data_IF_939567380048
#
_entry.id   IF_939567380048
#
_cell.length_a   1.000
_cell.length_b   1.000
_cell.length_c   1.000
_cell.angle_alpha   90.00
_cell.angle_beta   90.00
_cell.angle_gamma   90.00
#
_symmetry.space_group_name_H-M   'P 1'
#
loop_
_entity.id
_entity.type
_entity.pdbx_description
1 polymer ?
#
# COMPACT_ATOMS: atom_id res chain seq x y z
N UNK A 1 -9.63 -29.88 -19.46
CA UNK A 1 -10.94 -29.10 -19.25
C UNK A 1 -10.50 -27.86 -18.51
N UNK A 2 -10.57 -26.86 -18.58
CA UNK A 2 -10.23 -25.55 -17.93
C UNK A 2 -11.56 -25.47 -17.51
N UNK A 3 -11.88 -25.63 -15.87
CA UNK A 3 -12.83 -24.45 -15.01
C UNK A 3 -12.90 -23.02 -15.65
N UNK A 4 -14.18 -23.00 -16.15
CA UNK A 4 -14.62 -21.47 -16.58
C UNK A 4 -14.32 -20.65 -15.21
N UNK A 5 -13.43 -19.58 -15.17
CA UNK A 5 -13.42 -18.95 -13.98
C UNK A 5 -14.67 -17.96 -14.01
N UNK A 6 -15.61 -18.13 -12.59
CA UNK A 6 -16.37 -16.75 -12.34
C UNK A 6 -15.68 -15.72 -12.17
N UNK A 7 -16.24 -14.38 -12.18
CA UNK A 7 -15.93 -13.10 -11.84
C UNK A 7 -15.20 -13.34 -10.47
N UNK A 8 -16.30 -13.83 -9.79
CA UNK A 8 -16.26 -14.42 -8.30
C UNK A 8 -14.45 -14.75 -7.65
N UNK A 9 -14.13 -15.84 -9.04
CA UNK A 9 -13.05 -16.59 -8.46
C UNK A 9 -11.58 -15.83 -8.71
N UNK A 10 -12.15 -14.55 -10.18
CA UNK A 10 -11.35 -13.73 -10.56
C UNK A 10 -10.75 -12.94 -9.40
N UNK A 11 -11.95 -12.51 -8.50
CA UNK A 11 -11.62 -11.30 -7.20
C UNK A 11 -11.07 -11.83 -6.57
N UNK A 12 -11.61 -13.08 -5.86
CA UNK A 12 -10.25 -14.07 -5.20
C UNK A 12 -8.80 -14.27 -5.31
N UNK A 13 -8.59 -14.42 -6.69
CA UNK A 13 -7.55 -14.43 -6.55
C UNK A 13 -6.66 -13.15 -6.72
N UNK A 14 -7.49 -12.36 -7.41
CA UNK A 14 -6.57 -10.90 -7.60
C UNK A 14 -6.55 -10.40 -5.38
N UNK A 15 -7.39 -10.65 -4.95
CA UNK A 15 -7.15 -10.46 -3.61
C UNK A 15 -5.92 -11.24 -2.92
N UNK A 16 -5.75 -12.28 -3.25
CA UNK A 16 -4.36 -13.11 -3.13
C UNK A 16 -3.22 -12.62 -3.58
N UNK A 17 -3.31 -12.63 -5.20
CA UNK A 17 -2.02 -12.59 -5.61
C UNK A 17 -1.50 -11.05 -5.75
N UNK A 18 -2.39 -10.11 -5.53
CA UNK A 18 -1.86 -9.19 -5.51
C UNK A 18 -0.70 -8.84 -4.30
N UNK A 19 -1.59 -8.44 -3.15
CA UNK A 19 -0.64 -8.83 -1.79
C UNK A 19 0.91 -9.51 -1.74
N UNK A 20 0.13 -11.00 -2.60
CA UNK A 20 1.66 -11.80 -2.97
C UNK A 20 2.75 -10.94 -3.30
N UNK A 21 2.34 -10.60 -4.56
CA UNK A 21 3.09 -9.48 -5.27
C UNK A 21 3.47 -8.43 -4.73
N UNK A 22 3.12 -7.70 -3.92
CA UNK A 22 3.24 -6.46 -3.17
C UNK A 22 4.38 -7.28 -1.90
N UNK A 23 3.96 -8.30 -1.39
CA UNK A 23 5.11 -8.23 0.12
C UNK A 23 6.56 -8.81 -0.57
N UNK A 24 6.95 -9.24 -2.05
CA UNK A 24 8.27 -9.25 -2.48
C UNK A 24 9.02 -8.50 -2.11
N UNK A 25 8.51 -6.65 -2.60
CA UNK A 25 9.13 -5.82 -2.64
C UNK A 25 9.21 -5.25 -0.99
N UNK A 26 8.38 -5.35 -0.12
CA UNK A 26 8.93 -5.54 1.20
C UNK A 26 9.88 -5.94 1.75
N UNK A 27 10.28 -7.56 1.62
CA UNK A 27 10.88 -8.34 1.95
C UNK A 27 12.24 -7.80 1.15
N UNK A 28 12.11 -7.30 0.14
CA UNK A 28 13.44 -6.83 -0.74
C UNK A 28 14.06 -5.30 0.08
N UNK A 29 12.81 -4.92 0.10
CA UNK A 29 13.60 -3.26 0.94
C UNK A 29 14.36 -3.68 2.24
N UNK A 30 14.06 -4.93 2.95
CA UNK A 30 14.33 -5.04 4.34
C UNK A 30 15.58 -5.45 4.17
N UNK A 31 16.10 -6.27 3.29
CA UNK A 31 17.31 -6.65 2.75
C UNK A 31 18.75 -5.97 2.01
N UNK A 32 17.61 -4.80 1.20
CA UNK A 32 18.79 -4.35 0.67
C UNK A 32 19.08 -2.92 0.90
N UNK A 33 17.61 -2.26 1.31
CA UNK A 33 17.43 -1.07 2.03
C UNK A 33 18.43 -0.43 3.23
N UNK A 34 19.55 0.21 3.38
CA UNK A 34 19.21 0.70 4.79
C UNK A 34 18.64 2.30 5.21
N UNK A 35 18.77 2.36 6.26
CA UNK A 35 18.06 3.39 6.81
C UNK A 35 18.82 4.97 6.79
N UNK A 36 18.67 6.08 5.91
CA UNK A 36 19.73 6.90 6.08
C UNK A 36 20.57 7.45 7.63
N UNK A 37 21.73 7.64 7.33
CA UNK A 37 22.38 7.90 8.84
C UNK A 37 22.27 9.32 9.62
N UNK A 38 22.30 9.54 10.41
CA UNK A 38 21.91 11.03 10.92
C UNK A 38 22.79 12.25 10.37
N UNK A 39 22.67 13.02 9.94
CA UNK A 39 23.01 14.14 9.23
C UNK A 39 23.09 14.02 7.66
N UNK A 40 22.40 12.63 6.90
CA UNK A 40 22.55 12.29 5.72
C UNK A 40 21.55 13.07 5.49
N UNK A 41 21.43 13.93 4.13
CA UNK A 41 19.78 14.26 3.93
C UNK A 41 18.87 13.41 2.84
N UNK A 42 17.94 12.89 3.59
CA UNK A 42 16.88 11.93 3.41
C UNK A 42 16.79 11.73 1.95
N UNK A 43 16.35 12.38 1.27
CA UNK A 43 16.30 12.18 0.08
C UNK A 43 17.08 12.08 -1.23
N UNK A 44 18.26 12.81 -0.92
CA UNK A 44 19.85 12.07 -1.29
C UNK A 44 20.22 10.49 -1.32
N UNK A 45 19.73 9.97 0.15
CA UNK A 45 19.77 8.75 0.29
C UNK A 45 19.27 7.80 -0.36
N UNK A 46 17.73 7.94 -0.38
CA UNK A 46 16.55 6.85 -0.71
C UNK A 46 16.73 7.15 -2.27
N UNK A 47 16.89 7.87 -2.76
CA UNK A 47 17.55 7.94 -4.36
C UNK A 47 18.77 7.26 -5.11
N UNK A 48 19.56 7.43 -3.71
CA UNK A 48 20.82 6.92 -4.40
C UNK A 48 20.48 5.31 -4.34
N UNK A 49 20.17 4.87 -2.86
CA UNK A 49 19.39 3.58 -2.75
C UNK A 49 18.82 2.83 -4.02
N UNK A 50 17.74 3.72 -5.21
CA UNK A 50 17.15 2.85 -5.72
C UNK A 50 18.55 3.46 -6.86
N UNK A 51 19.08 3.91 -7.18
CA UNK A 51 20.21 3.99 -8.10
C UNK A 51 21.34 2.59 -8.39
N UNK A 52 21.52 2.33 -6.91
CA UNK A 52 22.19 1.28 -6.56
C UNK A 52 21.89 0.15 -6.98
N UNK A 53 20.69 0.23 -6.50
CA UNK A 53 19.93 -0.99 -6.85
C UNK A 53 19.48 -1.79 -8.23
N UNK A 54 19.75 -0.08 -8.98
CA UNK A 54 18.96 -0.69 -10.44
C UNK A 54 18.22 -1.93 -10.85
N UNK A 55 18.49 -2.93 -11.40
CA UNK A 55 17.16 -3.80 -11.76
C UNK A 55 16.97 -4.26 -10.59
N UNK A 56 17.21 -4.59 -9.17
CA UNK A 56 16.06 -4.63 -8.33
C UNK A 56 14.99 -3.76 -7.92
N UNK A 57 15.14 -2.16 -7.97
CA UNK A 57 14.26 -1.27 -8.06
C UNK A 57 13.42 -1.14 -9.16
N UNK A 58 13.74 -1.43 -10.02
CA UNK A 58 12.94 -1.72 -11.34
C UNK A 58 12.01 -2.89 -11.00
N UNK A 59 12.86 -4.21 -10.66
CA UNK A 59 11.69 -5.30 -10.12
C UNK A 59 10.47 -4.75 -8.96
N UNK A 60 11.21 -4.25 -8.01
CA UNK A 60 10.63 -3.87 -7.22
C UNK A 60 9.18 -3.13 -7.19
N UNK A 61 9.32 -1.74 -8.03
CA UNK A 61 8.61 -0.72 -8.99
C UNK A 61 7.30 -1.70 -9.59
N UNK A 62 7.80 -2.62 -10.17
CA UNK A 62 6.83 -3.32 -11.80
C UNK A 62 5.92 -4.51 -10.37
N UNK A 63 6.55 -5.20 -9.50
CA UNK A 63 5.53 -5.61 -8.55
C UNK A 63 4.68 -5.05 -7.51
N UNK A 64 5.29 -4.02 -6.90
CA UNK A 64 4.31 -3.03 -6.57
C UNK A 64 3.33 -2.61 -6.79
N UNK A 65 3.58 -2.28 -8.47
CA UNK A 65 2.32 -1.58 -9.40
C UNK A 65 1.43 -2.93 -9.51
N UNK A 66 1.98 -4.20 -10.24
CA UNK A 66 1.04 -5.05 -10.97
C UNK A 66 0.13 -5.34 -8.91
N UNK A 67 0.57 -5.72 -8.13
CA UNK A 67 -0.02 -6.26 -6.72
C UNK A 67 -0.62 -5.00 -6.35
N UNK A 68 -0.60 -3.84 -6.68
CA UNK A 68 -1.27 -2.53 -6.02
C UNK A 68 -2.22 -2.95 -6.98
N UNK A 69 -2.34 -2.82 -8.55
CA UNK A 69 -3.65 -2.87 -9.47
C UNK A 69 -4.38 -4.33 -9.15
N UNK A 70 -3.70 -5.52 -9.31
CA UNK A 70 -4.37 -7.11 -7.63
C UNK A 70 -5.22 -6.10 -7.41
N UNK A 71 -4.78 -6.01 -5.64
CA UNK A 71 -5.40 -6.21 -5.13
C UNK A 71 -6.51 -4.96 -4.97
N UNK A 72 -6.37 -3.71 -5.48
CA UNK A 72 -7.24 -2.98 -5.93
C UNK A 72 -8.47 -3.54 -6.78
N UNK A 73 -8.66 -4.29 -7.78
CA UNK A 73 -9.33 -5.20 -8.15
C UNK A 73 -10.04 -6.31 -7.52
N UNK A 74 -9.57 -6.85 -6.73
CA UNK A 74 -10.06 -7.65 -6.14
C UNK A 74 -10.66 -7.34 -4.25
N UNK A 75 -10.44 -5.63 -4.13
CA UNK A 75 -10.95 -5.08 -2.84
C UNK A 75 -12.36 -4.42 -3.85
N UNK A 76 -12.06 -3.70 -4.95
CA UNK A 76 -13.22 -3.43 -5.89
C UNK A 76 -14.66 -4.35 -5.77
N UNK A 77 -13.76 -5.68 -6.44
CA UNK A 77 -15.04 -7.00 -6.69
C UNK A 77 -15.85 -7.16 -5.20
N UNK A 78 -14.51 -7.74 -4.05
CA UNK A 78 -15.47 -8.39 -2.56
C UNK A 78 -16.62 -7.29 -2.29
N UNK A 79 -16.20 -5.81 -2.69
CA UNK A 79 -17.47 -4.80 -1.63
C UNK A 79 -18.11 -4.75 -2.96
N UNK A 80 -18.69 -4.98 -4.10
CA UNK A 80 -19.34 -5.31 -5.08
C UNK A 80 -20.39 -6.53 -4.87
N UNK A 81 -19.56 -7.32 -4.59
CA UNK A 81 -20.59 -8.89 -4.03
C UNK A 81 -21.25 -8.57 -2.64
N UNK A 82 -20.05 -7.98 -1.76
CA UNK A 82 -21.11 -7.60 -0.30
C UNK A 82 -22.52 -6.38 -0.39
N UNK A 83 -22.04 -5.26 -1.67
CA UNK A 83 -23.31 -4.65 -2.03
C UNK A 83 -24.73 -4.86 -2.41
N UNK A 84 -24.59 -5.90 -3.12
CA UNK A 84 -25.68 -6.72 -4.00
C UNK A 84 -26.81 -6.70 -3.64
N UNK A 85 -27.36 -6.43 -2.28
CA UNK A 85 -28.63 -6.91 -1.48
C UNK A 85 -28.69 -5.65 -0.97
N UNK A 86 -27.76 -4.44 -0.80
CA UNK A 86 -28.42 -3.48 0.20
C UNK A 86 -26.83 -2.59 0.19
N UNK A 87 -26.84 -1.13 -0.49
CA UNK A 87 -25.78 -0.59 -0.85
C UNK A 87 -25.29 -0.12 0.74
N UNK A 88 -24.05 0.69 0.95
CA UNK A 88 -23.71 0.85 1.99
C UNK A 88 -22.62 2.17 1.12
N UNK A 89 -23.01 3.20 1.69
CA UNK A 89 -22.28 4.78 0.81
C UNK A 89 -21.20 4.42 1.81
N UNK A 90 -20.56 3.92 3.19
CA UNK A 90 -19.38 4.25 3.86
C UNK A 90 -18.39 3.21 3.24
N UNK A 91 -19.14 2.12 2.53
CA UNK A 91 -18.43 0.95 2.06
C UNK A 91 -17.80 1.90 0.18
N UNK A 92 -18.60 2.16 -0.40
CA UNK A 92 -18.77 2.96 -1.40
C UNK A 92 -17.28 3.84 -1.39
N UNK A 93 -17.45 4.92 -0.79
CA UNK A 93 -16.87 5.98 -0.06
C UNK A 93 -15.19 5.13 -0.01
N UNK A 94 -15.21 4.11 1.09
CA UNK A 94 -13.97 3.70 1.21
C UNK A 94 -13.46 3.13 -0.08
N UNK A 95 -14.56 2.22 -0.79
CA UNK A 95 -13.59 1.83 -2.63
C UNK A 95 -13.07 2.77 -3.18
N UNK A 96 -13.83 3.86 -3.77
CA UNK A 96 -13.35 5.44 -3.89
C UNK A 96 -12.17 6.04 -3.78
N UNK A 97 -11.67 6.07 -2.06
CA UNK A 97 -10.92 6.60 -1.86
C UNK A 97 -9.51 5.33 -2.10
N UNK A 98 -9.78 4.07 -2.02
CA UNK A 98 -8.40 2.66 -2.11
C UNK A 98 -7.98 2.94 -3.74
N UNK A 99 -8.97 3.04 -4.27
CA UNK A 99 -8.88 2.83 -6.07
C UNK A 99 -8.16 4.46 -6.17
N UNK A 100 -8.34 5.49 -5.92
CA UNK A 100 -7.48 6.66 -5.97
C UNK A 100 -6.33 6.44 -5.36
N UNK A 101 -6.16 6.37 -4.43
CA UNK A 101 -4.78 5.96 -3.53
C UNK A 101 -3.99 5.23 -4.33
N UNK A 102 -4.47 3.97 -4.77
CA UNK A 102 -3.70 3.33 -5.67
C UNK A 102 -3.11 3.78 -6.70
N UNK A 103 -3.95 4.70 -7.27
CA UNK A 103 -3.23 5.29 -8.78
C UNK A 103 -2.46 6.09 -8.27
N UNK A 104 -2.53 7.03 -7.28
CA UNK A 104 -1.37 7.28 -6.59
C UNK A 104 0.05 6.58 -6.38
N UNK A 105 -0.11 5.41 -5.95
CA UNK A 105 0.82 4.99 -5.38
C UNK A 105 1.75 4.46 -6.88
N UNK A 106 0.77 3.74 -7.92
CA UNK A 106 1.50 3.89 -9.20
C UNK A 106 2.22 4.45 -9.97
N UNK A 107 1.60 5.86 -9.77
CA UNK A 107 2.54 7.09 -10.08
C UNK A 107 3.76 7.32 -9.26
N UNK A 108 3.54 7.01 -7.86
CA UNK A 108 4.72 7.20 -7.01
C UNK A 108 5.49 6.05 -7.17
N UNK A 109 5.87 4.83 -7.75
CA UNK A 109 6.48 3.52 -7.73
C UNK A 109 7.03 4.01 -9.35
N UNK A 110 6.07 4.56 -10.34
CA UNK A 110 6.57 4.99 -10.87
C UNK A 110 7.88 5.87 -11.57
N UNK A 111 8.05 6.98 -10.50
CA UNK A 111 8.90 7.68 -9.78
C UNK A 111 10.86 6.63 -10.17
N UNK A 112 10.55 5.30 -9.37
CA UNK A 112 12.04 4.51 -9.46
C UNK A 112 12.56 4.34 -10.47
N UNK A 113 11.45 4.58 -12.23
CA UNK A 113 11.86 4.19 -12.98
C UNK A 113 12.94 5.51 -13.59
N UNK A 114 12.20 6.52 -13.52
CA UNK A 114 12.87 7.50 -13.63
C UNK A 114 14.00 7.85 -13.03
N UNK A 115 14.28 7.86 -11.46
CA UNK A 115 15.23 7.32 -10.60
C UNK A 115 16.52 6.87 -11.29
N UNK A 116 16.12 5.48 -11.87
CA UNK A 116 17.28 4.15 -12.24
C UNK A 116 17.66 4.86 -13.75
N UNK A 117 16.54 5.61 -14.83
CA UNK A 117 17.10 5.62 -16.26
C UNK A 117 17.30 6.82 -16.14
N UNK A 118 17.74 8.24 -15.10
CA UNK A 118 17.31 9.40 -15.23
C UNK A 118 18.41 10.13 -14.93
N UNK A 119 18.79 11.40 -15.12
CA UNK A 119 20.05 12.43 -14.64
C UNK A 119 19.67 12.12 -13.07
N UNK A 120 21.37 12.05 -12.65
CA UNK A 120 21.76 11.72 -11.11
C UNK A 120 21.70 13.10 -10.47
N UNK A 121 21.87 13.96 -11.01
CA UNK A 121 21.77 15.39 -10.48
C UNK A 121 20.21 15.49 -9.64
N UNK A 122 19.14 15.04 -10.49
CA UNK A 122 17.92 15.26 -10.48
C UNK A 122 17.42 14.21 -9.10
N UNK A 123 18.06 13.41 -9.02
CA UNK A 123 17.28 11.91 -8.21
C UNK A 123 16.59 12.79 -7.12
N UNK A 124 17.80 13.24 -6.05
CA UNK A 124 16.92 13.60 -5.02
C UNK A 124 15.47 14.68 -5.27
N UNK A 125 15.32 15.34 -5.63
CA UNK A 125 14.08 16.34 -6.18
C UNK A 125 12.89 15.17 -6.41
N UNK A 126 13.36 14.30 -7.60
CA UNK A 126 12.66 13.09 -8.23
C UNK A 126 12.17 12.50 -6.64
N UNK A 127 12.89 11.74 -5.51
CA UNK A 127 12.16 11.62 -4.26
C UNK A 127 11.39 12.40 -3.57
N UNK A 128 11.62 13.49 -3.66
CA UNK A 128 10.92 14.30 -3.27
C UNK A 128 9.59 14.46 -3.49
N UNK A 129 9.56 14.32 -4.69
CA UNK A 129 7.97 14.14 -5.67
C UNK A 129 7.19 12.51 -5.50
N UNK A 130 8.11 11.68 -5.08
CA UNK A 130 7.66 10.15 -4.54
C UNK A 130 7.37 10.76 -3.23
N UNK A 131 8.11 10.80 -2.36
CA UNK A 131 7.52 11.15 -1.07
C UNK A 131 6.12 11.75 -0.57
N UNK A 132 6.07 12.91 -1.48
CA UNK A 132 4.96 14.09 -1.84
C UNK A 132 3.29 13.31 -2.14
N UNK A 133 3.60 12.56 -3.02
CA UNK A 133 2.61 11.31 -3.67
C UNK A 133 2.58 10.00 -2.03
N UNK A 134 3.25 9.70 -1.70
CA UNK A 134 3.20 8.74 -0.70
C UNK A 134 2.63 9.69 0.32
N UNK A 135 2.77 10.70 0.77
CA UNK A 135 2.06 11.47 2.20
C UNK A 135 0.08 11.71 1.48
N UNK A 136 0.75 12.46 0.41
CA UNK A 136 -0.65 12.46 -0.49
C UNK A 136 -1.79 11.76 -0.45
N UNK A 137 -1.10 10.46 -1.10
CA UNK A 137 -2.09 9.38 -1.12
C UNK A 137 -1.97 8.64 -0.15
N UNK A 138 -1.26 8.20 0.56
CA UNK A 138 -1.12 7.41 1.94
C UNK A 138 -2.39 7.73 2.93
N UNK A 139 -2.74 9.11 2.73
CA UNK A 139 -3.54 9.52 4.22
C UNK A 139 -5.04 8.38 3.40
N UNK A 140 -5.46 8.55 1.69
CA UNK A 140 -6.43 8.62 1.71
C UNK A 140 -6.40 6.79 1.77
N UNK A 141 -5.65 5.83 1.10
CA UNK A 141 -5.31 4.83 1.87
C UNK A 141 -5.59 4.22 2.83
N UNK A 142 -5.18 5.00 3.67
CA UNK A 142 -4.84 4.31 5.43
C UNK A 142 -6.42 4.88 5.74
N UNK A 143 -7.47 5.85 5.23
CA UNK A 143 -8.31 6.36 5.61
C UNK A 143 -9.66 5.31 4.52
N UNK A 144 -9.47 4.54 3.40
CA UNK A 144 -9.77 3.77 2.93
C UNK A 144 -9.84 2.71 3.96
N UNK A 145 -8.26 2.19 4.38
CA UNK A 145 -8.56 0.66 5.02
C UNK A 145 -9.15 0.92 6.16
N UNK A 146 -9.12 1.98 7.09
CA UNK A 146 -9.95 2.15 8.33
C UNK A 146 -11.25 2.37 8.17
N UNK A 147 -11.80 2.56 7.50
CA UNK A 147 -13.32 2.53 6.91
C UNK A 147 -13.73 1.31 6.75
N UNK A 148 -12.95 0.48 5.45
CA UNK A 148 -13.45 -1.01 5.50
C UNK A 148 -13.38 -1.60 6.49
N UNK A 149 -12.33 -1.91 6.82
CA UNK A 149 -12.55 -3.04 7.79
C UNK A 149 -13.32 -2.78 9.08
N UNK A 150 -13.80 -0.94 9.76
CA UNK A 150 -14.59 -0.78 10.59
C UNK A 150 -16.13 -0.85 9.91
N UNK A 151 -16.49 -1.56 8.44
CA UNK A 151 -18.12 -1.68 8.29
C UNK A 151 -17.68 -3.11 7.79
N UNK A 152 -16.59 -3.91 7.88
CA UNK A 152 -16.30 -5.26 7.54
C UNK A 152 -16.64 -5.70 8.81
N UNK A 153 -16.37 -5.17 9.91
CA UNK A 153 -16.68 -5.09 11.65
C UNK A 153 -18.32 -5.46 11.57
N UNK A 154 -18.82 -4.59 10.95
CA UNK A 154 -19.75 -4.29 11.48
C UNK A 154 -21.27 -5.24 10.89
N UNK A 155 -20.47 -5.95 9.55
CA UNK A 155 -21.22 -7.01 8.95
C UNK A 155 -20.78 -8.94 9.62
N UNK A 156 -20.24 -8.23 10.13
CA UNK A 156 -19.00 -9.84 11.08
C UNK A 156 -18.38 -10.63 9.80
N UNK A 157 -17.80 -9.33 8.87
CA UNK A 157 -17.29 -10.63 7.58
C UNK A 157 -16.11 -11.44 8.15
N UNK A 158 -15.39 -11.17 8.97
CA UNK A 158 -14.12 -11.95 9.22
C UNK A 158 -14.03 -11.85 11.09
N UNK A 159 -12.99 -12.19 11.36
CA UNK A 159 -12.61 -12.58 12.84
C UNK A 159 -12.47 -10.46 13.25
N UNK A 160 -13.40 -10.52 14.35
CA UNK A 160 -13.43 -9.31 14.80
C UNK A 160 -12.41 -8.81 15.06
N UNK A 161 -11.47 -8.85 16.00
CA UNK A 161 -9.68 -8.80 16.61
C UNK A 161 -9.11 -8.24 15.39
N UNK A 162 -8.86 -9.27 14.27
CA UNK A 162 -8.38 -8.80 12.97
C UNK A 162 -8.78 -7.34 12.26
N UNK A 163 -10.12 -7.17 12.47
CA UNK A 163 -10.76 -5.88 11.49
C UNK A 163 -10.36 -4.45 12.43
N UNK A 164 -10.54 -5.01 14.30
CA UNK A 164 -10.08 -3.86 14.82
C UNK A 164 -9.26 -3.33 14.74
N UNK A 165 -8.01 -4.65 14.84
CA UNK A 165 -6.77 -3.86 14.57
C UNK A 165 -6.62 -3.38 13.39
N UNK A 166 -7.13 -3.90 12.70
CA UNK A 166 -6.89 -3.30 11.01
C UNK A 166 -7.17 -2.13 11.00
N UNK A 167 -8.74 -1.41 11.42
CA UNK A 167 -8.71 -0.15 11.29
C UNK A 167 -8.22 0.82 12.56
N UNK A 168 -7.70 0.03 13.33
CA UNK A 168 -7.12 0.99 14.19
C UNK A 168 -6.18 1.30 14.39
N UNK A 169 -4.88 0.38 13.43
CA UNK A 169 -3.31 0.93 12.99
C UNK A 169 -4.01 1.49 11.83
N UNK A 170 -4.37 1.14 10.53
CA UNK A 170 -4.56 2.16 9.46
C UNK A 170 -5.22 3.49 10.03
N UNK A 171 -5.86 3.98 11.16
CA UNK A 171 -5.97 4.95 11.68
C UNK A 171 -4.92 5.51 12.34
N UNK A 172 -4.20 4.92 13.08
CA UNK A 172 -2.96 5.22 13.14
C UNK A 172 -2.22 6.12 12.21
N UNK A 173 -1.93 4.78 11.47
CA UNK A 173 -0.85 5.50 9.94
C UNK A 173 -1.26 6.76 9.71
N UNK A 174 -2.78 7.35 9.22
CA UNK A 174 -3.26 8.64 9.24
C UNK A 174 -2.28 9.78 9.73
N UNK A 175 -2.36 9.75 11.39
CA UNK A 175 -2.01 10.68 11.82
C UNK A 175 -0.78 10.32 12.04
N UNK A 176 0.01 9.22 11.97
CA UNK A 176 1.71 9.12 11.72
C UNK A 176 2.25 9.65 10.40
N UNK A 177 1.20 9.92 9.31
CA UNK A 177 1.33 10.73 8.21
C UNK A 177 1.27 12.24 8.51
N UNK A 178 0.47 12.71 9.31
CA UNK A 178 -0.06 14.33 9.33
C UNK A 178 1.12 14.87 10.40
N UNK A 179 1.35 14.04 10.92
CA UNK A 179 2.59 13.68 12.25
C UNK A 179 4.25 14.27 11.48
N UNK A 180 4.31 13.03 10.80
CA UNK A 180 5.57 13.78 9.94
C UNK A 180 5.85 14.28 9.13
N UNK A 181 4.72 14.95 8.48
CA UNK A 181 4.40 16.22 7.19
C UNK A 181 4.59 16.93 7.65
N UNK A 182 4.38 17.33 9.33
CA UNK A 182 4.30 18.59 10.25
C UNK A 182 6.10 18.65 10.59
N UNK A 183 6.87 17.24 10.62
CA UNK A 183 7.68 17.23 12.16
C UNK A 183 9.36 16.51 10.98
N UNK A 184 8.61 16.76 9.61
CA UNK A 184 9.75 15.83 8.53
C UNK A 184 11.17 17.11 8.48
N UNK A 185 12.27 16.45 9.17
CA UNK A 185 13.68 16.77 9.08
C UNK A 185 14.60 16.27 7.78
N UNK A 186 14.75 16.86 6.81
CA UNK A 186 15.53 16.32 5.83
C UNK A 186 16.73 16.12 6.10
N UNK A 187 17.46 16.21 6.97
CA UNK A 187 18.81 15.70 8.04
C UNK A 187 18.54 14.78 9.30
N UNK A 188 17.48 14.60 9.62
CA UNK A 188 17.57 13.86 10.63
C UNK A 188 16.67 12.90 10.33
N UNK A 189 17.11 11.51 10.30
CA UNK A 189 16.55 10.18 9.43
C UNK A 189 15.44 10.08 10.61
N UNK A 190 15.18 9.89 11.67
CA UNK A 190 14.64 9.85 13.01
C UNK A 190 13.41 10.46 12.82
N UNK A 191 12.93 11.37 12.05
CA UNK A 191 12.09 11.77 11.97
C UNK A 191 10.85 10.81 10.54
N UNK A 192 11.58 10.18 10.03
CA UNK A 192 10.75 9.13 9.25
C UNK A 192 10.41 7.86 9.42
N UNK A 193 11.54 7.13 10.51
CA UNK A 193 11.38 6.03 11.16
C UNK A 193 9.69 5.31 11.66
N UNK A 194 9.46 6.59 12.22
CA UNK A 194 8.40 5.76 13.04
C UNK A 194 6.97 5.61 11.99
N UNK A 195 7.40 6.66 10.23
CA UNK A 195 6.05 6.67 9.75
C UNK A 195 6.21 4.98 8.55
N UNK A 196 7.72 4.85 8.48
CA UNK A 196 7.95 3.19 8.00
C UNK A 196 7.81 2.35 8.56
N UNK A 197 7.78 2.59 10.25
CA UNK A 197 7.28 1.37 11.00
C UNK A 197 5.94 0.78 11.03
N UNK A 198 4.85 2.01 11.06
CA UNK A 198 3.48 2.08 10.86
C UNK A 198 3.20 1.84 9.81
N UNK A 199 3.72 2.24 8.45
CA UNK A 199 3.49 1.24 7.30
C UNK A 199 3.99 -0.24 6.94
N UNK A 200 5.14 -0.77 7.63
CA UNK A 200 5.41 -2.14 7.19
C UNK A 200 4.58 -2.86 8.31
N UNK A 201 4.40 -2.47 9.64
CA UNK A 201 2.83 -2.71 10.69
C UNK A 201 1.16 -3.22 9.82
N UNK A 202 1.07 -1.65 9.01
CA UNK A 202 0.06 -1.49 8.59
C UNK A 202 -0.24 -2.40 7.27
N UNK A 203 1.05 -2.48 6.41
CA UNK A 203 0.54 -3.17 5.31
C UNK A 203 0.68 -4.83 5.50
N UNK A 204 1.74 -4.86 6.62
CA UNK A 204 1.46 -6.82 7.04
C UNK A 204 0.02 -7.23 7.00
N UNK A 205 -0.64 -6.41 8.21
CA UNK A 205 -2.11 -6.77 8.48
C UNK A 205 -2.43 -6.29 7.65
N UNK A 206 -2.35 -5.54 6.79
CA UNK A 206 -3.39 -5.34 5.44
C UNK A 206 -3.36 -6.79 4.59
N UNK A 207 -2.35 -7.44 4.09
CA UNK A 207 -2.14 -8.36 3.09
C UNK A 207 -2.65 -9.41 4.17
N UNK A 208 -2.43 -9.54 5.07
CA UNK A 208 -2.98 -11.04 6.15
C UNK A 208 -4.49 -10.92 6.01
N UNK A 209 -5.29 -9.42 6.46
CA UNK A 209 -6.38 -9.70 5.50
C UNK A 209 -6.88 -9.89 4.13
N UNK A 210 -6.22 -9.18 3.24
CA UNK A 210 -6.83 -9.69 2.12
C UNK A 210 -6.53 -11.26 1.43
N UNK A 211 -5.28 -11.97 2.20
CA UNK A 211 -5.75 -13.49 2.00
C UNK A 211 -7.05 -13.91 2.64
N UNK A 212 -7.13 -13.71 3.78
CA UNK A 212 -8.45 -13.93 4.74
C UNK A 212 -9.30 -13.94 4.01
N UNK A 213 -9.77 -12.44 3.41
CA UNK A 213 -10.65 -12.52 2.45
C UNK A 213 -11.20 -12.91 1.20
N UNK A 214 -9.60 -13.25 0.27
CA UNK A 214 -9.61 -14.27 -1.25
C UNK A 214 -10.29 -15.63 -0.44
N UNK A 215 -9.46 -16.28 0.58
CA UNK A 215 -9.79 -17.34 0.57
C UNK A 215 -11.60 -17.72 1.31
N UNK A 216 -12.11 -16.92 2.33
CA UNK A 216 -13.52 -16.42 2.44
C UNK A 216 -14.31 -16.74 1.09
N UNK A 217 -13.68 -15.67 0.17
CA UNK A 217 -14.37 -15.52 -1.14
C UNK A 217 -14.51 -17.11 -1.99
N UNK A 218 -13.29 -17.57 -1.80
CA UNK A 218 -13.12 -19.12 -2.41
C UNK A 218 -13.95 -20.25 -1.86
N UNK A 219 -14.81 -19.71 -0.73
CA UNK A 219 -14.95 -21.24 0.29
C UNK A 219 -16.87 -20.51 0.14
N UNK A 220 -17.14 -19.54 0.23
CA UNK A 220 -18.59 -19.73 -0.64
C UNK A 220 -19.05 -19.47 -1.80
#
# INVERSE_FOLDING_TARGET
MIKKLILKDLNAICLGLGPFLSLIPVFLQLLYNDMPVEGEHVFTHFANQIIINGNISLLNALLSIIGATLTAFGIFGLINDLQKNKSDNLMVFSVFLFLIATIGFIISWSQDFILVWGDANLAPSQMMIEFSLIFSFGILYWSSIAILSYRLLTLKFLNTNLLIALSTLSSINIFLIIYTLFTFDPYNASTVNLLYLGFLAGSILFYVFCFLAARKNFTK
#
